data_IF_498983375093
#
_entry.id   IF_498983375093
#
_cell.length_a   1.000
_cell.length_b   1.000
_cell.length_c   1.000
_cell.angle_alpha   90.00
_cell.angle_beta   90.00
_cell.angle_gamma   90.00
#
_symmetry.space_group_name_H-M   'P 1'
#
loop_
_entity.id
_entity.type
_entity.pdbx_description
1 polymer ?
#
# COMPACT_ATOMS: atom_id res chain seq x y z
N UNK A 1 -20.21 -17.57 15.06
CA UNK A 1 -19.29 -17.69 15.27
C UNK A 1 -18.11 -16.83 14.90
N UNK A 2 -17.50 -16.02 15.01
CA UNK A 2 -16.50 -14.94 14.78
C UNK A 2 -15.80 -15.77 13.58
N UNK A 3 -15.87 -15.49 12.39
CA UNK A 3 -14.56 -15.86 11.50
C UNK A 3 -13.27 -15.05 11.60
N UNK A 4 -11.98 -16.17 11.85
CA UNK A 4 -10.66 -15.92 11.79
C UNK A 4 -10.04 -15.30 10.72
N UNK A 5 -9.30 -14.15 10.43
CA UNK A 5 -8.39 -13.87 9.86
C UNK A 5 -7.52 -15.27 9.57
N UNK A 6 -6.68 -15.22 8.26
CA UNK A 6 -6.14 -16.29 7.96
C UNK A 6 -4.70 -15.34 7.63
N UNK A 7 -3.62 -16.18 8.43
CA UNK A 7 -2.59 -15.67 8.84
C UNK A 7 -1.46 -15.97 7.38
N UNK A 8 -0.41 -14.81 6.76
CA UNK A 8 0.21 -15.09 5.69
C UNK A 8 1.48 -14.34 6.30
N UNK A 9 2.59 -15.37 6.28
CA UNK A 9 4.07 -14.77 6.03
C UNK A 9 4.51 -14.22 5.10
N UNK A 10 5.65 -13.39 4.81
CA UNK A 10 6.42 -12.64 3.37
C UNK A 10 7.64 -12.60 4.02
N UNK A 11 8.85 -12.73 3.21
CA UNK A 11 10.16 -12.08 3.25
C UNK A 11 9.88 -11.58 2.09
N UNK A 12 10.12 -10.32 2.17
CA UNK A 12 10.52 -9.19 1.28
C UNK A 12 12.27 -9.21 1.19
N UNK A 13 12.81 -9.21 0.19
CA UNK A 13 14.58 -8.40 0.19
C UNK A 13 13.85 -7.20 -1.40
N UNK A 14 13.70 -5.93 -0.60
CA UNK A 14 13.82 -4.89 -1.26
C UNK A 14 15.10 -4.11 -2.42
N UNK A 15 15.34 -3.78 -3.70
CA UNK A 15 16.36 -3.20 -3.99
C UNK A 15 15.38 -2.10 -4.99
N UNK A 16 15.43 -0.68 -4.27
CA UNK A 16 14.47 0.28 -4.47
C UNK A 16 15.83 1.28 -5.15
N UNK A 17 16.02 1.39 -6.45
CA UNK A 17 17.13 1.87 -6.89
C UNK A 17 16.39 3.49 -7.20
N UNK A 18 15.22 3.97 -7.18
CA UNK A 18 14.48 4.94 -6.97
C UNK A 18 14.93 5.79 -6.20
N UNK A 19 14.74 5.28 -4.41
CA UNK A 19 14.80 6.23 -3.41
C UNK A 19 16.23 5.15 -2.94
N UNK A 20 17.42 4.52 -3.60
CA UNK A 20 18.26 3.88 -3.50
C UNK A 20 18.24 3.20 -1.78
N UNK A 21 17.32 2.11 -1.38
CA UNK A 21 16.67 2.13 -0.24
C UNK A 21 16.99 0.02 -0.82
N UNK A 22 17.76 -0.64 0.24
CA UNK A 22 18.04 -1.99 0.23
C UNK A 22 17.94 -2.42 1.45
N UNK A 23 17.23 -3.19 1.55
CA UNK A 23 16.75 -3.77 2.92
C UNK A 23 15.88 -4.75 2.82
N UNK A 24 15.78 -5.61 3.80
CA UNK A 24 14.84 -7.10 3.75
C UNK A 24 13.82 -7.25 5.14
N UNK A 25 12.64 -7.65 4.70
CA UNK A 25 11.69 -7.70 5.83
C UNK A 25 11.20 -8.40 6.17
N UNK A 26 11.09 -9.26 7.43
CA UNK A 26 10.28 -10.36 7.55
C UNK A 26 8.60 -10.27 7.89
N UNK A 27 7.95 -10.19 7.83
CA UNK A 27 6.42 -9.59 7.79
C UNK A 27 5.39 -10.40 7.94
N UNK A 28 4.57 -10.35 8.81
CA UNK A 28 2.68 -11.30 9.02
C UNK A 28 1.69 -10.73 8.76
N UNK A 29 0.99 -10.89 8.03
CA UNK A 29 -0.44 -10.35 7.70
C UNK A 29 -1.50 -11.01 7.86
N UNK A 30 -2.58 -10.76 8.24
CA UNK A 30 -4.05 -11.44 8.78
C UNK A 30 -4.91 -10.70 7.70
N UNK A 31 -4.99 -11.72 6.76
CA UNK A 31 -6.36 -11.31 5.47
C UNK A 31 -7.31 -11.69 6.42
N UNK A 32 -8.28 -10.80 6.41
CA UNK A 32 -9.54 -10.41 6.79
C UNK A 32 -10.34 -11.70 6.24
N UNK A 33 -11.43 -11.92 6.98
CA UNK A 33 -12.63 -12.82 6.16
C UNK A 33 -13.30 -11.99 4.82
N UNK A 34 -13.53 -11.21 4.87
CA UNK A 34 -14.21 -10.27 3.53
C UNK A 34 -13.43 -9.87 2.90
N UNK A 35 -11.76 -10.25 3.06
CA UNK A 35 -10.56 -9.66 2.09
C UNK A 35 -10.07 -10.75 0.93
N UNK A 36 -10.06 -10.53 -0.07
CA UNK A 36 -9.48 -10.99 -1.58
C UNK A 36 -7.46 -11.07 -1.23
N UNK A 37 -7.66 -11.85 -1.39
CA UNK A 37 -5.70 -12.35 -1.95
C UNK A 37 -5.05 -11.17 -2.55
N UNK A 38 -5.98 -10.39 -3.64
CA UNK A 38 -5.50 -9.34 -4.54
C UNK A 38 -5.28 -8.26 -3.70
N UNK A 39 -6.24 -7.73 -2.58
CA UNK A 39 -6.02 -6.76 -1.87
C UNK A 39 -5.14 -6.70 -1.11
N UNK A 40 -4.67 -8.16 -0.17
CA UNK A 40 -3.50 -8.63 0.67
C UNK A 40 -2.55 -8.04 -0.01
N UNK A 41 -2.16 -8.71 -1.47
CA UNK A 41 -0.99 -8.45 -1.98
C UNK A 41 -0.54 -6.87 -2.46
N UNK A 42 -2.17 -6.11 -2.94
CA UNK A 42 -1.91 -4.80 -2.56
C UNK A 42 -1.51 -3.95 -1.82
N UNK A 43 -1.58 -5.21 -0.41
CA UNK A 43 -1.30 -4.09 0.81
C UNK A 43 0.52 -4.26 0.85
N UNK A 44 0.58 -5.09 0.95
CA UNK A 44 2.11 -6.01 0.78
C UNK A 44 2.95 -5.04 0.08
N UNK A 45 2.54 -4.99 -1.31
CA UNK A 45 3.39 -4.45 -2.45
C UNK A 45 3.10 -2.61 -1.59
N UNK A 46 1.98 -1.98 -1.18
CA UNK A 46 2.27 -0.78 -0.61
C UNK A 46 2.93 -0.54 0.74
N UNK A 47 3.31 -1.57 1.62
CA UNK A 47 4.53 -2.15 2.30
C UNK A 47 6.50 -2.06 1.34
N UNK A 48 6.34 -2.42 0.89
CA UNK A 48 7.44 -2.73 -0.07
C UNK A 48 7.90 -0.79 -0.49
N UNK A 49 6.74 -0.57 -1.30
CA UNK A 49 7.30 0.47 -1.76
C UNK A 49 7.58 1.94 -0.74
N UNK A 50 6.65 1.78 0.06
CA UNK A 50 6.72 2.59 1.37
C UNK A 50 7.61 2.93 2.64
N UNK A 51 8.09 1.65 3.18
CA UNK A 51 8.75 1.41 4.06
C UNK A 51 9.80 3.01 4.16
N UNK A 52 10.23 3.09 5.49
CA UNK A 52 11.78 4.33 5.57
C UNK A 52 12.41 3.41 5.52
N UNK A 53 13.58 4.13 4.76
CA UNK A 53 14.95 3.78 4.98
C UNK A 53 15.76 3.55 6.78
N UNK A 54 15.25 4.00 7.34
CA UNK A 54 15.63 3.72 8.68
C UNK A 54 14.05 4.11 9.48
N UNK A 55 14.47 4.10 11.06
CA UNK A 55 13.44 4.09 12.14
C UNK A 55 13.47 5.31 12.75
N UNK A 56 14.01 6.06 12.54
CA UNK A 56 14.48 7.24 13.09
C UNK A 56 12.97 8.11 13.69
N UNK A 57 12.05 8.07 12.56
CA UNK A 57 10.44 8.62 12.56
C UNK A 57 9.73 7.48 12.84
N UNK A 58 10.36 6.16 13.67
CA UNK A 58 9.35 5.17 13.97
C UNK A 58 9.15 3.83 12.51
N UNK A 59 8.70 3.15 12.52
CA UNK A 59 8.52 2.22 11.64
C UNK A 59 7.23 2.10 10.78
N UNK A 60 7.35 1.63 9.77
CA UNK A 60 5.91 1.32 9.10
C UNK A 60 5.43 -0.04 9.77
N UNK A 61 4.02 -0.02 9.38
CA UNK A 61 3.52 -0.71 10.23
C UNK A 61 2.37 -1.65 10.13
N UNK A 62 1.57 -2.71 9.95
CA UNK A 62 0.21 -2.95 9.35
C UNK A 62 -0.57 -2.83 10.41
N UNK A 63 -1.63 -1.93 10.17
CA UNK A 63 -2.46 -1.99 11.19
C UNK A 63 -3.87 -2.26 10.89
N UNK A 64 -5.00 -1.84 11.75
CA UNK A 64 -6.32 -3.40 11.29
C UNK A 64 -7.03 -3.17 10.15
N UNK A 65 -6.95 -2.08 9.62
CA UNK A 65 -7.83 -1.84 8.44
C UNK A 65 -8.89 -2.25 7.95
N UNK A 66 -9.53 -3.33 7.57
CA UNK A 66 -11.11 -3.47 7.14
C UNK A 66 -11.06 -3.67 8.89
N UNK A 67 -10.32 -4.54 9.85
CA UNK A 67 -11.37 -4.70 11.27
C UNK A 67 -11.77 -3.47 11.55
N UNK A 68 -11.12 -2.40 11.79
CA UNK A 68 -11.26 -0.75 12.37
C UNK A 68 -11.65 0.66 11.22
N UNK A 69 -12.38 1.04 11.16
CA UNK A 69 -12.77 1.85 10.18
C UNK A 69 -12.06 3.05 10.48
N UNK A 70 -11.53 3.15 11.89
CA UNK A 70 -10.17 4.77 11.94
C UNK A 70 -9.14 4.42 12.23
N UNK A 71 -8.83 3.12 11.74
CA UNK A 71 -7.51 2.98 11.41
C UNK A 71 -7.27 1.97 9.69
N UNK A 72 -6.10 2.48 8.96
CA UNK A 72 -5.57 2.70 7.89
C UNK A 72 -4.99 1.17 7.08
N UNK A 73 -4.71 0.62 6.37
CA UNK A 73 -3.98 -0.68 6.19
C UNK A 73 -2.84 -0.59 6.99
N UNK A 74 -1.80 0.76 6.41
CA UNK A 74 -0.98 0.77 7.05
C UNK A 74 -0.71 2.37 7.88
N UNK A 75 0.47 2.06 8.75
CA UNK A 75 0.91 3.81 9.35
C UNK A 75 2.42 3.58 9.64
N UNK A 76 2.55 4.57 10.13
CA UNK A 76 3.63 5.09 10.60
C UNK A 76 3.67 5.99 11.65
N UNK A 77 3.80 5.96 12.88
CA UNK A 77 3.46 7.11 14.26
C UNK A 77 5.18 7.29 14.46
N UNK A 78 5.38 8.35 15.19
CA UNK A 78 6.82 8.93 15.45
C UNK A 78 7.39 8.74 17.09
N UNK A 79 8.37 8.65 17.38
CA UNK A 79 8.41 8.53 18.92
C UNK A 79 7.60 9.25 19.62
N UNK A 80 7.03 10.76 19.26
CA UNK A 80 5.82 11.19 20.27
C UNK A 80 4.70 11.12 19.63
N UNK A 81 3.89 10.02 18.94
CA UNK A 81 2.81 9.32 18.39
C UNK A 81 2.39 10.85 17.03
N UNK A 82 3.23 10.89 16.52
CA UNK A 82 2.35 11.84 15.61
C UNK A 82 2.57 11.22 14.55
N UNK A 83 1.68 10.90 13.07
CA UNK A 83 1.53 10.08 12.48
C UNK A 83 2.30 11.01 10.97
N UNK A 84 2.86 10.11 10.87
CA UNK A 84 3.94 10.42 9.99
C UNK A 84 3.69 10.15 8.50
N UNK A 85 2.86 8.88 8.03
CA UNK A 85 2.13 8.59 6.86
C UNK A 85 0.95 7.49 7.10
N UNK A 86 0.15 7.94 6.48
CA UNK A 86 -1.00 6.78 6.50
C UNK A 86 -1.38 6.46 4.79
N UNK A 87 -1.86 4.73 4.84
CA UNK A 87 -1.29 4.05 3.65
C UNK A 87 -2.54 3.42 3.50
N UNK A 88 -3.47 3.51 2.68
CA UNK A 88 -4.15 2.71 1.90
C UNK A 88 -4.46 2.21 0.50
N UNK A 89 -4.91 0.75 0.54
CA UNK A 89 -5.05 0.17 -0.83
C UNK A 89 -6.85 0.36 -0.90
N UNK A 90 -6.93 0.41 -2.19
CA UNK A 90 -8.23 0.46 -2.68
C UNK A 90 -8.64 1.82 -3.10
N UNK A 91 -10.24 1.92 -3.27
CA UNK A 91 -11.22 3.17 -3.25
C UNK A 91 -11.54 4.18 -2.52
N UNK A 92 -11.19 4.42 -1.15
CA UNK A 92 -11.74 5.26 -0.28
C UNK A 92 -12.50 6.07 -0.57
N UNK A 93 -13.82 6.89 0.17
CA UNK A 93 -14.06 8.08 -0.39
C UNK A 93 -13.78 9.34 0.20
N UNK A 94 -13.98 10.37 -0.56
CA UNK A 94 -13.41 11.66 0.12
C UNK A 94 -13.64 12.15 1.43
N UNK A 95 -14.55 11.54 2.29
CA UNK A 95 -14.74 11.91 3.98
C UNK A 95 -13.68 11.47 4.42
N UNK A 96 -12.92 10.05 4.16
CA UNK A 96 -12.18 9.19 4.80
C UNK A 96 -10.75 10.12 4.35
N UNK A 97 -10.75 10.55 2.86
CA UNK A 97 -9.74 11.16 2.45
C UNK A 97 -8.88 12.39 3.21
N UNK A 98 -9.63 13.32 2.96
CA UNK A 98 -10.06 14.47 3.93
C UNK A 98 -9.60 14.51 5.50
N UNK A 99 -10.38 13.22 5.93
CA UNK A 99 -10.10 13.19 7.72
C UNK A 99 -8.44 12.74 7.76
N UNK A 100 -8.07 11.19 6.85
CA UNK A 100 -6.66 10.97 6.99
C UNK A 100 -5.78 12.27 6.44
N UNK A 101 -6.30 13.12 5.87
CA UNK A 101 -5.29 14.21 5.29
C UNK A 101 -4.96 14.84 6.36
N UNK A 102 -6.06 15.59 6.98
CA UNK A 102 -6.19 15.78 8.47
C UNK A 102 -5.24 15.45 9.93
N UNK A 103 -4.87 14.10 9.69
CA UNK A 103 -4.21 13.65 10.78
C UNK A 103 -2.95 12.81 10.39
N UNK A 104 -2.41 12.83 9.58
CA UNK A 104 -1.48 12.61 9.22
C UNK A 104 -0.27 13.39 7.68
N UNK A 105 1.02 13.58 8.01
CA UNK A 105 1.76 14.08 7.84
C UNK A 105 1.58 14.06 5.99
N UNK A 106 1.60 13.04 5.61
CA UNK A 106 1.52 12.35 4.40
C UNK A 106 0.42 11.25 4.34
N UNK A 107 -0.12 11.11 3.20
CA UNK A 107 -1.26 10.11 2.98
C UNK A 107 -1.19 9.54 1.55
N UNK A 108 -0.92 7.88 1.49
CA UNK A 108 -0.63 7.64 -0.01
C UNK A 108 -1.88 6.42 -0.05
N UNK A 109 -2.63 6.78 -1.34
CA UNK A 109 -3.49 6.22 -1.77
C UNK A 109 -2.80 4.42 -2.79
N UNK A 110 -3.20 3.44 -2.69
CA UNK A 110 -2.71 2.20 -4.35
C UNK A 110 -4.05 1.90 -4.56
N UNK A 111 -4.93 2.85 -5.50
CA UNK A 111 -5.87 2.05 -5.97
C UNK A 111 -5.70 1.09 -7.07
N UNK A 112 -6.64 -0.05 -6.86
CA UNK A 112 -6.86 -0.85 -8.18
C UNK A 112 -8.10 -1.52 -8.79
N UNK A 113 -7.90 -2.13 -9.53
CA UNK A 113 -9.28 -3.05 -10.33
C UNK A 113 -9.87 -1.67 -11.21
N UNK A 114 -11.01 -2.47 -12.12
CA UNK A 114 -12.10 -1.90 -12.85
C UNK A 114 -12.59 -0.73 -12.65
N UNK A 115 -12.98 -0.67 -11.54
CA UNK A 115 -13.82 0.57 -11.33
C UNK A 115 -13.06 1.89 -10.92
N UNK A 116 -11.35 1.85 -11.30
CA UNK A 116 -10.84 3.19 -10.59
C UNK A 116 -10.88 4.05 -11.07
N UNK A 117 -11.24 4.16 -12.72
CA UNK A 117 -11.46 5.87 -13.44
C UNK A 117 -12.60 6.15 -12.88
N UNK A 118 -13.58 5.53 -12.69
CA UNK A 118 -15.27 5.78 -12.67
C UNK A 118 -14.45 6.51 -10.88
N UNK A 119 -14.45 5.81 -9.91
CA UNK A 119 -14.37 6.15 -8.76
C UNK A 119 -13.59 7.76 -8.58
N UNK A 120 -12.17 7.66 -9.34
CA UNK A 120 -11.26 9.03 -9.28
C UNK A 120 -11.94 9.89 -10.01
N UNK A 121 -12.76 9.48 -11.52
CA UNK A 121 -13.43 10.24 -11.54
C UNK A 121 -14.58 11.49 -11.06
N UNK A 122 -14.93 10.79 -10.65
CA UNK A 122 -16.54 11.17 -9.55
C UNK A 122 -15.88 12.00 -8.13
N UNK A 123 -14.65 12.92 -7.72
CA UNK A 123 -14.04 12.60 -6.16
C UNK A 123 -12.92 13.71 -6.51
N UNK A 124 -12.08 13.38 -8.25
CA UNK A 124 -10.83 14.19 -8.37
C UNK A 124 -10.84 15.75 -8.20
N UNK A 125 -11.58 16.50 -8.31
CA UNK A 125 -12.27 17.89 -7.86
C UNK A 125 -11.97 18.42 -6.97
N UNK A 126 -12.69 17.47 -5.80
CA UNK A 126 -12.85 17.65 -4.30
C UNK A 126 -11.45 17.41 -3.41
N UNK A 127 -10.80 17.09 -4.05
CA UNK A 127 -9.36 16.70 -3.62
C UNK A 127 -7.98 17.46 -3.98
N UNK A 128 -8.57 18.79 -4.75
CA UNK A 128 -7.38 19.48 -4.53
C UNK A 128 -6.57 20.20 -3.82
N UNK A 129 -7.41 20.58 -2.85
CA UNK A 129 -6.79 21.36 -1.93
C UNK A 129 -6.14 20.85 -0.48
N UNK A 130 -5.52 19.00 -0.96
CA UNK A 130 -5.31 17.83 0.04
C UNK A 130 -3.88 17.62 -0.35
N UNK A 131 -3.04 19.19 -0.01
CA UNK A 131 -1.80 19.28 -0.57
C UNK A 131 -0.74 17.73 0.01
N UNK A 132 -1.06 16.92 0.84
CA UNK A 132 -0.42 15.80 1.06
C UNK A 132 -0.89 14.41 0.89
N UNK A 133 -1.70 14.70 -0.23
CA UNK A 133 -1.94 12.70 -0.76
C UNK A 133 -1.76 13.05 -1.82
N UNK A 134 -0.72 11.29 -2.00
CA UNK A 134 -0.87 10.79 -3.39
C UNK A 134 -1.68 9.84 -3.62
N UNK A 135 -2.06 9.54 -4.85
CA UNK A 135 -2.97 9.04 -5.08
C UNK A 135 -2.50 7.90 -6.49
N UNK A 136 -1.90 6.32 -6.63
CA UNK A 136 -1.84 5.47 -7.23
C UNK A 136 -2.71 4.95 -7.82
N UNK A 137 -2.71 4.22 -9.15
CA UNK A 137 -3.79 4.23 -9.52
C UNK A 137 -2.52 2.35 -9.88
N UNK A 138 -2.85 0.98 -9.59
CA UNK A 138 -2.37 -0.14 -10.09
C UNK A 138 -3.23 -0.61 -11.52
N UNK A 139 -2.85 -0.85 -12.58
CA UNK A 139 -3.80 -1.42 -13.39
C UNK A 139 -4.30 -2.23 -12.98
N UNK A 140 -5.57 -2.43 -13.27
CA UNK A 140 -6.16 -3.86 -13.13
C UNK A 140 -5.41 -5.20 -13.56
N UNK A 141 -5.18 -5.63 -14.39
CA UNK A 141 -4.25 -6.51 -15.15
C UNK A 141 -3.01 -7.13 -14.44
N UNK A 142 -2.22 -5.93 -14.10
CA UNK A 142 -1.14 -6.09 -13.37
C UNK A 142 -1.32 -6.52 -11.71
N UNK A 143 -2.29 -5.69 -10.73
CA UNK A 143 -3.06 -6.55 -10.00
C UNK A 143 -3.67 -7.51 -9.69
N UNK A 144 -4.47 -8.18 -10.45
CA UNK A 144 -4.23 -9.75 -11.00
C UNK A 144 -3.23 -10.33 -11.00
N UNK A 145 -2.20 -10.15 -12.08
CA UNK A 145 -0.96 -10.74 -12.00
C UNK A 145 -0.43 -11.12 -10.91
N UNK A 146 -0.37 -9.87 -10.32
CA UNK A 146 0.08 -9.97 -8.47
C UNK A 146 -0.58 -10.85 -7.60
N UNK A 147 -1.97 -10.86 -7.89
CA UNK A 147 -2.94 -11.86 -6.83
C UNK A 147 -2.24 -12.88 -7.22
N UNK A 148 -2.04 -13.70 -8.16
CA UNK A 148 -1.43 -15.23 -8.08
C UNK A 148 -0.16 -15.39 -8.13
N UNK A 149 0.26 -14.79 -7.33
CA UNK A 149 1.98 -14.78 -6.65
C UNK A 149 1.40 -14.73 -5.25
N UNK A 150 0.01 -15.06 -4.31
CA UNK A 150 -0.61 -15.28 -3.49
C UNK A 150 -0.13 -16.96 -2.37
N UNK A 151 0.40 -16.64 -1.87
CA UNK A 151 0.80 -18.01 -0.70
C UNK A 151 0.83 -17.44 0.56
N UNK A 152 0.40 -18.79 1.29
CA UNK A 152 1.04 -18.51 2.82
C UNK A 152 1.93 -18.11 3.29
N UNK A 153 2.99 -18.71 2.93
CA UNK A 153 4.60 -18.13 2.87
C UNK A 153 4.75 -18.09 1.97
N UNK A 154 5.61 -16.25 1.80
CA UNK A 154 5.82 -15.78 0.91
C UNK A 154 7.17 -15.69 0.93
N UNK A 155 8.07 -15.54 -0.44
CA UNK A 155 9.59 -15.03 -0.86
C UNK A 155 9.52 -14.11 -1.72
N UNK A 156 9.63 -12.69 -1.69
CA UNK A 156 9.66 -11.65 -2.64
C UNK A 156 10.87 -11.27 -2.87
N UNK A 157 11.40 -10.80 -3.92
CA UNK A 157 12.41 -9.86 -4.30
C UNK A 157 11.54 -8.68 -5.05
N UNK A 158 11.58 -7.56 -5.01
CA UNK A 158 10.46 -6.46 -4.99
C UNK A 158 11.99 -5.34 -5.34
N UNK A 159 11.82 -4.92 -7.16
CA UNK A 159 13.10 -4.62 -7.67
C UNK A 159 11.95 -3.01 -7.84
N UNK A 160 12.61 -1.78 -7.88
CA UNK A 160 11.99 -0.57 -8.20
C UNK A 160 13.40 0.43 -8.88
N UNK A 161 13.03 0.56 -10.72
CA UNK A 161 13.66 1.16 -11.03
C UNK A 161 12.83 2.30 -12.14
N UNK A 162 13.06 3.60 -12.42
CA UNK A 162 12.55 4.19 -13.28
C UNK A 162 10.68 4.53 -12.70
N UNK A 163 10.50 4.13 -11.79
CA UNK A 163 9.24 3.99 -11.66
C UNK A 163 8.43 2.38 -12.09
N UNK A 164 8.85 1.54 -12.53
CA UNK A 164 8.87 0.57 -12.69
C UNK A 164 8.93 -0.74 -11.57
N UNK A 165 8.18 -1.53 -11.14
CA UNK A 165 8.24 -2.63 -10.33
C UNK A 165 8.34 -3.65 -10.83
N UNK A 166 9.25 -4.79 -10.37
CA UNK A 166 9.17 -6.15 -10.37
C UNK A 166 9.24 -6.64 -8.95
N UNK A 167 8.42 -7.75 -9.47
CA UNK A 167 8.04 -8.72 -7.73
C UNK A 167 8.32 -10.13 -8.35
N UNK A 168 9.13 -10.86 -7.81
CA UNK A 168 9.49 -11.73 -8.13
C UNK A 168 9.11 -12.77 -7.53
N UNK A 169 9.01 -14.01 -7.21
CA UNK A 169 8.87 -15.35 -6.02
C UNK A 169 9.79 -16.16 -5.92
N UNK A 170 10.83 -15.90 -7.29
CA UNK A 170 11.56 -17.29 -7.32
C UNK A 170 11.52 -17.68 -8.86
N UNK A 171 10.05 -18.06 -9.32
CA UNK A 171 9.59 -19.05 -10.08
C UNK A 171 8.69 -17.92 -11.36
N UNK A 172 8.00 -17.01 -10.09
CA UNK A 172 6.98 -15.97 -11.65
C UNK A 172 7.70 -14.64 -11.26
N UNK A 173 7.24 -13.76 -12.39
CA UNK A 173 7.58 -12.32 -12.44
C UNK A 173 6.77 -12.02 -12.30
N UNK A 174 6.26 -10.38 -11.57
CA UNK A 174 5.60 -9.55 -12.49
C UNK A 174 5.95 -8.52 -12.43
N UNK A 175 5.79 -7.35 -13.77
CA UNK A 175 6.14 -5.75 -13.57
C UNK A 175 4.71 -5.42 -13.28
N UNK A 176 5.01 -4.64 -12.38
CA UNK A 176 3.55 -2.85 -12.38
C UNK A 176 4.39 -1.77 -13.02
N UNK A 177 3.68 -1.27 -13.19
CA UNK A 177 3.59 0.59 -13.40
C UNK A 177 2.81 1.20 -12.93
N UNK A 178 2.67 1.57 -11.98
CA UNK A 178 1.44 2.26 -11.07
C UNK A 178 1.45 3.77 -11.77
N UNK A 179 0.15 4.41 -12.29
CA UNK A 179 0.10 5.59 -12.86
C UNK A 179 -0.13 6.59 -11.58
N UNK A 180 0.02 7.78 -11.56
CA UNK A 180 0.49 8.80 -10.64
C UNK A 180 -1.00 9.29 -11.41
N UNK A 181 -1.95 9.44 -10.24
CA UNK A 181 -3.05 10.25 -10.30
C UNK A 181 -3.41 11.42 -9.51
N UNK A 182 -2.66 11.68 -8.33
CA UNK A 182 -2.47 12.71 -7.57
C UNK A 182 -1.06 12.46 -7.22
N UNK A 183 -0.23 13.90 -7.16
CA UNK A 183 0.72 13.86 -6.15
C UNK A 183 0.91 15.43 -5.48
N UNK A 184 1.44 14.57 -4.20
CA UNK A 184 1.52 15.59 -3.00
C UNK A 184 2.21 16.65 -3.39
N UNK A 185 2.10 17.91 -3.01
CA UNK A 185 2.71 19.00 -3.17
C UNK A 185 3.87 19.25 -1.89
N UNK A 186 5.29 19.88 -2.32
CA UNK A 186 5.81 19.67 -1.52
C UNK A 186 6.17 21.30 -0.81
#
# INVERSE_FOLDING_TARGET
LALKATIYKAQLQIADMDRQLYADHALTLALHPSETEERLLVRLLAFALRVPSDTERGALQFAKGLSDADEPDLWQHDLTGQLVQWLEVGQPDERRLAKACGRAERVCIYAYGPAVPIWWGGIENKLTRLSNLDVWQIPAEQAQALSALAQRSMQWQVTVQDGSIWVSDGQQSVELSPLALKSATR
#
